data_IF_597882441043
#
_entry.id   IF_597882441043
#
_cell.length_a   1.000
_cell.length_b   1.000
_cell.length_c   1.000
_cell.angle_alpha   90.00
_cell.angle_beta   90.00
_cell.angle_gamma   90.00
#
_symmetry.space_group_name_H-M   'P 1'
#
loop_
_entity.id
_entity.type
_entity.pdbx_description
1 polymer ?
#
# COMPACT_ATOMS: atom_id res chain seq x y z
N UNK A 1 19.24 51.96 -1.76
CA UNK A 1 17.59 51.52 -2.07
C UNK A 1 18.04 50.47 -2.13
N UNK A 2 17.80 49.67 -1.37
CA UNK A 2 17.67 48.15 -0.74
C UNK A 2 16.85 47.40 -2.01
N UNK A 3 17.38 46.38 -2.58
CA UNK A 3 16.64 45.27 -2.91
C UNK A 3 15.37 44.51 -2.25
N UNK A 4 14.26 44.13 -2.97
CA UNK A 4 13.43 43.90 -2.40
C UNK A 4 12.84 42.49 -3.83
N UNK A 5 12.82 41.60 -3.88
CA UNK A 5 12.97 40.70 -3.05
C UNK A 5 12.40 39.27 -4.09
N UNK A 6 13.35 38.34 -4.33
CA UNK A 6 13.15 37.06 -4.43
C UNK A 6 12.27 36.28 -3.95
N UNK A 7 11.86 34.90 -3.84
CA UNK A 7 11.30 33.87 -2.88
C UNK A 7 9.66 33.86 -2.93
N UNK A 8 8.50 33.47 -3.99
CA UNK A 8 7.55 33.38 -3.64
C UNK A 8 6.65 32.25 -5.20
N UNK A 9 8.19 30.62 -4.76
CA UNK A 9 7.93 29.76 -5.16
C UNK A 9 8.37 28.53 -4.08
N UNK A 10 7.63 28.35 -3.23
CA UNK A 10 8.11 27.70 -2.15
C UNK A 10 6.87 26.65 -1.44
N UNK A 11 5.40 27.05 -2.30
CA UNK A 11 3.97 26.36 -1.72
C UNK A 11 3.29 25.35 -2.48
N UNK A 12 3.84 24.17 -3.56
CA UNK A 12 3.60 23.23 -4.35
C UNK A 12 4.43 21.64 -4.04
N UNK A 13 4.77 22.41 -2.91
CA UNK A 13 5.31 20.58 -2.97
C UNK A 13 5.12 19.42 -1.71
N UNK A 14 3.83 20.13 -0.70
CA UNK A 14 3.83 19.36 -0.16
C UNK A 14 2.16 18.54 -0.22
N UNK A 15 1.71 18.87 -1.60
CA UNK A 15 0.65 17.88 -1.77
C UNK A 15 0.21 16.63 -2.14
N UNK A 16 1.69 16.65 -3.05
CA UNK A 16 1.92 15.34 -4.05
C UNK A 16 2.39 14.34 -2.94
N UNK A 17 2.78 14.10 -1.50
CA UNK A 17 3.21 12.90 -0.95
C UNK A 17 2.11 12.27 -0.10
N UNK A 18 1.38 12.88 -0.31
CA UNK A 18 -0.04 12.03 0.57
C UNK A 18 -1.08 11.33 -0.42
N UNK A 19 -1.12 11.87 -1.94
CA UNK A 19 -1.59 11.28 -3.26
C UNK A 19 -1.14 10.17 -3.44
N UNK A 20 0.13 10.32 -3.30
CA UNK A 20 0.94 8.99 -3.77
C UNK A 20 1.37 7.56 -2.83
N UNK A 21 1.14 8.11 -1.50
CA UNK A 21 1.16 7.21 -1.10
C UNK A 21 -0.03 6.32 -0.63
N UNK A 22 -1.34 7.09 -0.69
CA UNK A 22 -2.86 6.82 -0.88
C UNK A 22 -3.29 5.89 -1.49
N UNK A 23 -2.65 5.88 -3.29
CA UNK A 23 -2.64 5.27 -4.24
C UNK A 23 -1.82 3.99 -4.19
N UNK A 24 -0.60 4.02 -3.55
CA UNK A 24 -0.22 2.81 -3.35
C UNK A 24 -0.60 2.00 -2.34
N UNK A 25 -1.24 2.30 -1.16
CA UNK A 25 -1.85 1.94 -0.12
C UNK A 25 -3.48 0.89 -1.27
N UNK A 26 -4.16 1.43 -1.95
CA UNK A 26 -5.38 1.48 -2.49
C UNK A 26 -4.87 0.25 -3.75
N UNK A 27 -3.76 0.30 -4.51
CA UNK A 27 -2.77 -0.75 -5.03
C UNK A 27 -2.55 -1.93 -4.03
N UNK A 28 -2.52 -2.05 -2.44
CA UNK A 28 -2.14 -3.09 -1.61
C UNK A 28 -3.40 -3.84 -1.25
N UNK A 29 -4.79 -2.51 -0.94
CA UNK A 29 -5.82 -3.04 -0.60
C UNK A 29 -6.76 -3.82 -1.61
N UNK A 30 -6.12 -3.58 -3.00
CA UNK A 30 -7.08 -4.72 -4.13
C UNK A 30 -5.68 -4.94 -5.08
N UNK A 31 -4.96 -5.94 -4.49
CA UNK A 31 -4.04 -6.39 -4.83
C UNK A 31 -4.47 -8.20 -5.43
N UNK A 32 -5.48 -8.44 -5.48
CA UNK A 32 -6.68 -9.58 -6.21
C UNK A 32 -7.01 -9.08 -7.07
N UNK A 33 -7.12 -8.02 -7.46
CA UNK A 33 -8.16 -7.16 -9.03
C UNK A 33 -6.57 -6.33 -9.70
N UNK A 34 -6.32 -6.00 -8.88
CA UNK A 34 -5.14 -5.22 -9.69
C UNK A 34 -4.08 -6.01 -10.26
N UNK A 35 -3.65 -7.03 -9.77
CA UNK A 35 -2.67 -8.32 -10.04
C UNK A 35 -3.13 -9.82 -9.40
N UNK A 36 -3.95 -10.13 -10.29
CA UNK A 36 -4.58 -10.98 -10.28
C UNK A 36 -3.66 -12.23 -10.32
N UNK A 37 -3.71 -13.22 -9.18
CA UNK A 37 -2.43 -14.32 -8.92
C UNK A 37 -2.71 -15.59 -10.26
N UNK A 38 -2.04 -15.85 -10.86
CA UNK A 38 -2.02 -16.68 -11.90
C UNK A 38 -2.42 -18.02 -10.85
N UNK A 39 -3.14 -18.67 -12.23
CA UNK A 39 -3.62 -20.44 -11.81
C UNK A 39 -2.49 -21.21 -11.41
N UNK A 40 -2.50 -22.34 -10.60
CA UNK A 40 -1.73 -23.03 -10.55
C UNK A 40 -1.38 -23.24 -8.98
N UNK A 41 0.31 -23.20 -8.83
CA UNK A 41 1.02 -23.90 -7.25
C UNK A 41 0.54 -22.36 -6.93
N UNK A 42 0.34 -22.15 -5.47
CA UNK A 42 -0.46 -21.24 -4.50
C UNK A 42 0.72 -20.61 -4.47
N UNK A 43 1.98 -21.19 -3.94
CA UNK A 43 3.07 -20.23 -3.45
C UNK A 43 3.88 -19.62 -4.86
N UNK A 44 3.54 -20.10 -6.28
CA UNK A 44 4.20 -19.72 -7.05
C UNK A 44 3.30 -18.43 -7.56
N UNK A 45 2.22 -18.10 -6.92
CA UNK A 45 0.51 -17.65 -7.47
C UNK A 45 1.34 -16.59 -6.35
N UNK A 46 1.28 -16.31 -5.11
CA UNK A 46 1.67 -15.59 -4.00
C UNK A 46 2.84 -14.27 -4.02
N UNK A 47 3.61 -15.48 -4.79
CA UNK A 47 5.05 -14.95 -5.06
C UNK A 47 5.02 -13.49 -6.79
N UNK A 48 4.37 -14.43 -7.76
CA UNK A 48 4.19 -13.07 -8.86
C UNK A 48 3.28 -12.26 -8.30
N UNK A 49 2.27 -12.13 -7.47
CA UNK A 49 1.13 -11.57 -7.57
C UNK A 49 1.92 -10.33 -6.54
N UNK A 50 2.72 -10.73 -5.49
CA UNK A 50 3.69 -9.66 -4.46
C UNK A 50 4.51 -9.09 -5.32
N UNK A 51 5.47 -9.71 -6.38
CA UNK A 51 5.68 -8.73 -7.46
C UNK A 51 5.38 -7.58 -8.20
N UNK A 52 4.52 -8.14 -8.80
CA UNK A 52 3.16 -7.21 -9.31
C UNK A 52 2.40 -6.03 -8.57
N UNK A 53 2.33 -6.36 -7.08
CA UNK A 53 1.89 -5.38 -6.45
C UNK A 53 3.83 -4.24 -6.30
N UNK A 54 4.77 -4.97 -5.75
CA UNK A 54 5.54 -4.09 -5.58
C UNK A 54 6.00 -3.38 -6.93
N UNK A 55 6.02 -4.02 -8.13
CA UNK A 55 6.11 -3.05 -9.34
C UNK A 55 5.00 -1.99 -9.57
N UNK A 56 4.09 -2.08 -8.62
CA UNK A 56 2.98 -0.92 -9.01
C UNK A 56 3.44 0.33 -7.63
N UNK A 57 3.92 -0.17 -7.04
CA UNK A 57 3.81 0.96 -5.36
C UNK A 57 4.89 1.63 -6.11
N UNK A 58 4.67 3.02 -6.02
CA UNK A 58 5.39 4.23 -6.65
C UNK A 58 5.94 4.88 -5.69
N UNK A 59 6.17 5.02 -4.51
CA UNK A 59 6.67 5.30 -2.77
C UNK A 59 7.56 4.99 -1.90
N UNK A 60 8.91 4.92 -1.75
CA UNK A 60 9.20 4.59 -0.93
C UNK A 60 8.39 3.89 0.74
N UNK A 61 7.36 4.81 1.21
CA UNK A 61 6.69 4.66 2.37
C UNK A 61 5.66 3.99 2.34
N UNK A 62 5.25 3.55 0.80
CA UNK A 62 4.15 2.60 0.32
C UNK A 62 4.98 1.27 0.20
N UNK A 63 6.09 1.24 -0.29
CA UNK A 63 7.23 -0.17 -0.34
C UNK A 63 7.22 -0.83 1.08
N UNK A 64 7.86 0.03 2.02
CA UNK A 64 8.16 0.01 3.16
C UNK A 64 7.13 -0.62 4.28
N UNK A 65 5.60 -0.17 3.81
CA UNK A 65 4.26 -0.86 4.18
C UNK A 65 4.12 -1.68 3.56
N UNK A 66 4.22 -2.29 2.64
CA UNK A 66 4.28 -3.50 1.47
C UNK A 66 4.94 -4.65 2.14
N UNK A 67 6.92 -4.47 2.76
CA UNK A 67 7.16 -4.90 3.07
C UNK A 67 7.56 -5.35 4.43
N UNK A 68 6.52 -4.80 5.38
CA UNK A 68 6.19 -4.56 6.82
C UNK A 68 5.04 -5.68 6.95
N UNK A 69 4.53 -6.07 5.69
CA UNK A 69 3.33 -7.49 5.83
C UNK A 69 4.16 -8.80 5.94
N UNK A 70 5.19 -8.58 5.01
CA UNK A 70 5.82 -10.01 5.19
C UNK A 70 6.67 -10.51 6.83
N UNK A 71 6.90 -9.48 7.31
CA UNK A 71 7.50 -10.22 8.61
C UNK A 71 6.02 -10.41 9.64
N UNK A 72 4.77 -10.13 9.34
CA UNK A 72 3.63 -9.81 10.16
C UNK A 72 3.19 -11.03 9.91
N UNK A 73 2.66 -11.76 11.39
CA UNK A 73 1.91 -12.87 11.48
C UNK A 73 0.59 -13.41 10.64
N UNK A 74 0.61 -14.08 9.60
CA UNK A 74 -0.88 -14.23 9.16
C UNK A 74 -2.11 -13.97 10.10
N UNK A 75 -2.42 -14.26 11.08
CA UNK A 75 -3.50 -13.43 11.74
C UNK A 75 -3.77 -11.86 11.98
N UNK A 76 -2.55 -11.37 11.99
CA UNK A 76 -2.25 -10.08 12.27
C UNK A 76 -2.05 -9.27 11.20
N UNK A 77 -2.12 -9.85 10.28
CA UNK A 77 -1.48 -9.01 9.13
C UNK A 77 -2.95 -8.56 8.47
N UNK A 78 -4.06 -8.88 8.61
CA UNK A 78 -4.93 -7.92 8.15
C UNK A 78 -5.76 -6.57 9.03
N UNK A 79 -5.05 -6.66 10.22
CA UNK A 79 -5.35 -5.97 11.02
C UNK A 79 -4.44 -4.66 10.59
N UNK A 80 -3.18 -5.53 10.30
CA UNK A 80 -2.18 -4.39 10.21
C UNK A 80 -2.36 -3.73 8.71
N UNK A 81 -2.76 -4.65 8.15
CA UNK A 81 -3.05 -3.85 6.44
C UNK A 81 -4.05 -2.70 6.33
N UNK A 82 -5.30 -3.01 7.46
CA UNK A 82 -6.51 -2.17 7.30
C UNK A 82 -5.71 -0.89 8.43
N UNK A 83 -5.00 -0.97 9.10
CA UNK A 83 -4.04 0.14 9.98
C UNK A 83 -3.21 0.76 8.88
N UNK A 84 -2.76 0.66 7.99
CA UNK A 84 -1.71 0.87 7.27
C UNK A 84 -2.52 1.73 6.28
N UNK A 85 -3.47 1.20 5.88
CA UNK A 85 -4.42 1.64 4.60
C UNK A 85 -5.49 3.40 5.51
N UNK A 86 -5.63 2.78 6.83
CA UNK A 86 -6.63 3.75 7.14
C UNK A 86 -5.55 4.82 7.39
N UNK A 87 -3.67 4.34 7.41
CA UNK A 87 -3.39 5.97 7.94
C UNK A 87 -2.87 6.62 6.42
N UNK A 88 -3.06 5.77 5.08
CA UNK A 88 -2.59 6.66 4.20
C UNK A 88 -4.02 7.30 3.52
N UNK A 89 -5.60 7.28 4.23
CA UNK A 89 -6.46 7.84 4.16
C UNK A 89 -7.00 6.95 3.28
N UNK A 90 -7.07 5.22 2.91
CA UNK A 90 -7.72 4.94 2.21
C UNK A 90 -8.85 4.00 3.36
N UNK A 91 -9.80 4.06 2.30
CA UNK A 91 -11.11 3.90 3.10
C UNK A 91 -11.43 2.24 3.66
N UNK A 92 -10.94 1.96 2.65
CA UNK A 92 -11.24 0.16 2.81
C UNK A 92 -10.86 -0.49 2.28
N UNK A 93 -10.46 -1.73 2.88
CA UNK A 93 -9.40 -2.77 2.29
C UNK A 93 -10.08 -3.94 1.90
N UNK A 94 -10.11 -4.09 1.03
CA UNK A 94 -11.12 -5.89 0.25
C UNK A 94 -10.24 -6.75 0.65
N UNK A 95 -8.61 -6.72 0.36
CA UNK A 95 -8.31 -7.67 0.57
C UNK A 95 -7.95 -7.90 2.35
N UNK A 96 -7.79 -7.20 2.91
CA UNK A 96 -7.57 -6.98 4.93
C UNK A 96 -8.70 -8.21 5.06
N UNK A 97 -10.33 -7.82 4.55
CA UNK A 97 -11.21 -8.64 4.99
C UNK A 97 -11.09 -10.42 3.78
N UNK A 98 -10.72 -10.22 2.86
CA UNK A 98 -10.17 -11.19 2.13
C UNK A 98 -9.50 -12.33 2.90
N UNK A 99 -8.72 -11.70 3.32
CA UNK A 99 -7.55 -12.21 4.57
C UNK A 99 -7.98 -13.02 5.51
N UNK A 100 -8.89 -12.10 6.31
CA UNK A 100 -9.54 -12.23 7.53
C UNK A 100 -10.78 -13.60 7.56
N UNK A 101 -11.13 -13.97 6.15
CA UNK A 101 -12.06 -14.45 6.59
C UNK A 101 -11.47 -15.42 5.99
N UNK A 102 -10.03 -15.88 5.28
CA UNK A 102 -9.46 -17.12 5.30
C UNK A 102 -8.69 -17.39 6.43
N UNK A 103 -8.37 -16.87 7.66
CA UNK A 103 -8.09 -17.26 8.03
C UNK A 103 -8.73 -18.49 9.25
N UNK A 104 -8.07 -19.18 9.46
CA UNK A 104 -9.25 -20.08 10.77
C UNK A 104 -9.37 -19.90 11.80
N UNK A 105 -10.59 -20.43 12.10
CA UNK A 105 -11.15 -20.29 13.58
C UNK A 105 -10.15 -20.09 14.85
N UNK A 106 -10.09 -19.20 15.67
CA UNK A 106 -9.10 -19.01 16.91
C UNK A 106 -9.36 -20.30 17.88
#
# INVERSE_FOLDING_TARGET
MFSKGIVAIASCVLLSGCGTVKGDMEVMCNMSTVCPPPEGDPSHAAFEQAKCVEGKIKTEQGRKAFESLAGVSPHERPSVMRNLAKGAGVAACPEADALERSLPAK
#
